data_IF_348555604567
#
_entry.id   IF_348555604567
#
_cell.length_a   1.000
_cell.length_b   1.000
_cell.length_c   1.000
_cell.angle_alpha   90.00
_cell.angle_beta   90.00
_cell.angle_gamma   90.00
#
_symmetry.space_group_name_H-M   'P 1'
#
loop_
_entity.id
_entity.type
_entity.pdbx_description
1 polymer ?
#
# COMPACT_ATOMS: atom_id res chain seq x y z
N UNK A 1 15.05 -27.62 11.59
CA UNK A 1 14.19 -28.00 11.20
C UNK A 1 12.80 -27.01 10.17
N UNK A 2 12.96 -25.77 10.57
CA UNK A 2 12.14 -24.64 9.81
C UNK A 2 13.19 -23.78 8.59
N UNK A 3 13.84 -23.68 8.95
CA UNK A 3 14.57 -23.49 7.48
C UNK A 3 15.37 -24.17 6.42
N UNK A 4 14.75 -25.58 6.25
CA UNK A 4 14.71 -25.78 5.17
C UNK A 4 13.51 -26.18 4.31
N UNK A 5 12.38 -25.93 5.05
CA UNK A 5 10.96 -26.09 3.83
C UNK A 5 10.66 -24.96 3.85
N UNK A 6 10.71 -23.85 4.66
CA UNK A 6 10.36 -22.53 4.34
C UNK A 6 11.34 -21.40 3.73
N UNK A 7 12.46 -22.04 2.74
CA UNK A 7 13.71 -21.09 2.39
C UNK A 7 13.08 -20.16 0.82
N UNK A 8 12.23 -21.38 -0.02
CA UNK A 8 11.88 -21.75 -1.13
C UNK A 8 10.77 -20.48 -0.97
N UNK A 9 9.82 -20.23 0.00
CA UNK A 9 8.85 -19.11 0.33
C UNK A 9 9.03 -17.57 0.94
N UNK A 10 10.39 -17.94 1.84
CA UNK A 10 10.65 -16.83 2.65
C UNK A 10 11.71 -16.24 1.16
N UNK A 11 11.09 -15.03 0.78
CA UNK A 11 12.13 -14.25 -0.07
C UNK A 11 12.70 -12.96 0.62
N UNK A 12 13.92 -12.56 0.46
CA UNK A 12 14.51 -11.33 1.05
C UNK A 12 13.95 -9.81 0.82
N UNK A 13 13.09 -10.21 -0.36
CA UNK A 13 12.62 -9.14 -0.76
C UNK A 13 11.49 -8.59 0.25
N UNK A 14 10.91 -9.48 1.13
CA UNK A 14 9.54 -9.24 1.83
C UNK A 14 9.54 -8.40 2.81
N UNK A 15 10.75 -7.86 3.52
CA UNK A 15 10.93 -6.69 4.20
C UNK A 15 11.05 -5.56 4.02
N UNK A 16 11.23 -5.61 2.87
CA UNK A 16 11.06 -4.07 1.68
C UNK A 16 9.75 -3.90 1.27
N UNK A 17 9.21 -4.70 1.09
CA UNK A 17 7.73 -4.54 0.86
C UNK A 17 6.68 -4.11 1.09
N UNK A 18 7.18 -4.32 2.78
CA UNK A 18 6.19 -3.88 3.84
C UNK A 18 7.34 -2.49 4.49
N UNK A 19 8.27 -2.07 3.80
CA UNK A 19 8.66 -0.89 4.20
C UNK A 19 7.97 0.01 3.58
N UNK A 20 7.82 -0.24 1.86
CA UNK A 20 7.34 0.48 0.43
C UNK A 20 5.78 1.23 0.89
N UNK A 21 5.11 -0.18 1.17
CA UNK A 21 3.35 -0.02 1.55
C UNK A 21 3.19 0.43 3.19
N UNK A 22 4.33 0.84 3.94
CA UNK A 22 4.23 1.58 4.85
C UNK A 22 4.67 3.37 4.51
N UNK A 23 5.59 3.98 4.16
CA UNK A 23 6.12 4.97 3.45
C UNK A 23 5.09 5.63 2.73
N UNK A 24 4.39 4.38 1.13
CA UNK A 24 3.06 4.61 0.36
C UNK A 24 2.11 5.32 1.07
N UNK A 25 1.61 4.55 2.26
CA UNK A 25 0.54 4.75 3.08
C UNK A 25 0.29 6.20 3.98
N UNK A 26 1.95 6.22 4.53
CA UNK A 26 2.29 7.54 5.15
C UNK A 26 2.06 8.84 4.32
N UNK A 27 2.70 8.67 3.25
CA UNK A 27 2.49 9.66 2.42
C UNK A 27 1.56 10.23 1.59
N UNK A 28 0.61 9.66 1.65
CA UNK A 28 -1.00 9.45 1.09
C UNK A 28 -1.89 9.88 2.36
N UNK A 29 -1.26 9.58 3.32
CA UNK A 29 -2.35 9.94 4.87
C UNK A 29 -2.06 11.43 5.05
N UNK A 30 -0.78 11.77 5.14
CA UNK A 30 -0.33 13.55 5.58
C UNK A 30 -0.72 14.12 3.75
N UNK A 31 -1.03 13.50 2.83
CA UNK A 31 -1.49 14.56 1.63
C UNK A 31 -2.76 14.87 1.19
N UNK A 32 -3.55 13.53 2.27
CA UNK A 32 -4.98 13.83 1.92
C UNK A 32 -5.47 14.13 2.96
N UNK A 33 -4.71 14.34 4.19
CA UNK A 33 -5.08 15.31 5.46
C UNK A 33 -4.57 17.15 4.95
N UNK A 34 -3.90 16.65 4.71
CA UNK A 34 -3.49 18.35 3.76
C UNK A 34 -5.08 19.07 2.97
N UNK A 35 -5.11 18.40 1.81
CA UNK A 35 -6.13 18.49 1.03
C UNK A 35 -7.98 18.69 1.85
N UNK A 36 -7.43 18.11 2.94
CA UNK A 36 -9.11 18.11 3.60
C UNK A 36 -9.24 19.04 4.03
N UNK A 37 -8.62 20.65 4.03
CA UNK A 37 -8.66 21.24 5.38
C UNK A 37 -9.26 22.53 4.48
N UNK A 38 -9.83 22.28 3.16
CA UNK A 38 -10.20 23.84 2.33
C UNK A 38 -11.47 23.20 1.67
N UNK A 39 -11.90 22.37 1.53
CA UNK A 39 -13.55 21.59 0.62
C UNK A 39 -13.79 20.04 0.49
N UNK A 40 -14.50 19.37 0.67
CA UNK A 40 -14.38 18.23 0.77
C UNK A 40 -14.49 17.67 -0.42
N UNK A 41 -15.07 18.49 -1.92
CA UNK A 41 -14.72 17.93 -3.32
C UNK A 41 -13.82 17.80 -3.62
N UNK A 42 -12.66 18.64 -2.91
CA UNK A 42 -11.02 18.30 -3.43
C UNK A 42 -10.46 17.48 -2.96
N UNK A 43 -11.28 16.93 -1.39
CA UNK A 43 -10.82 15.54 -1.06
C UNK A 43 -10.85 14.36 -1.86
N UNK A 44 -12.38 14.33 -2.10
CA UNK A 44 -12.63 13.04 -3.12
C UNK A 44 -11.66 13.22 -4.11
N UNK A 45 -11.79 14.20 -4.86
CA UNK A 45 -10.74 13.90 -6.43
C UNK A 45 -9.85 13.61 -6.24
N UNK A 46 -8.67 14.51 -4.66
CA UNK A 46 -7.23 14.08 -4.95
C UNK A 46 -7.00 12.65 -4.05
N UNK A 47 -8.08 12.10 -4.03
CA UNK A 47 -8.19 10.68 -2.94
C UNK A 47 -8.27 9.47 -4.00
N UNK A 48 -9.09 10.60 -5.41
CA UNK A 48 -9.07 9.67 -6.47
C UNK A 48 -7.98 9.01 -6.96
N UNK A 49 -7.41 10.76 -7.54
CA UNK A 49 -5.70 10.92 -7.90
C UNK A 49 -4.76 9.58 -7.90
N UNK A 50 -4.90 9.71 -6.03
CA UNK A 50 -4.00 9.17 -5.26
C UNK A 50 -3.86 7.59 -5.23
N UNK A 51 -5.10 6.92 -5.16
CA UNK A 51 -5.46 5.43 -5.36
C UNK A 51 -5.19 4.93 -7.27
N UNK A 52 -5.43 6.02 -7.85
CA UNK A 52 -5.00 5.37 -9.82
C UNK A 52 -3.12 5.32 -9.19
N UNK A 53 -2.93 6.30 -8.62
CA UNK A 53 -1.43 6.74 -8.66
C UNK A 53 -0.80 4.82 -7.72
N UNK A 54 -1.39 5.01 -6.62
CA UNK A 54 -1.07 3.36 -6.13
C UNK A 54 -1.38 2.34 -6.83
N UNK A 55 -2.50 2.17 -7.20
CA UNK A 55 -2.64 0.94 -8.41
C UNK A 55 -1.44 1.33 -9.33
N UNK A 56 -1.39 1.89 -10.05
CA UNK A 56 -0.51 2.02 -11.52
C UNK A 56 1.58 1.61 -10.60
N UNK A 57 1.56 2.40 -9.18
CA UNK A 57 2.78 1.87 -8.91
C UNK A 57 2.56 0.62 -8.57
N UNK A 58 2.00 -0.05 -7.89
CA UNK A 58 1.99 -1.70 -7.69
C UNK A 58 1.68 -2.26 -8.97
N UNK A 59 1.25 -2.30 -9.88
CA UNK A 59 1.61 -3.09 -10.88
C UNK A 59 2.81 -2.97 -11.70
N UNK A 60 3.45 -1.87 -11.86
CA UNK A 60 4.81 -1.58 -11.97
C UNK A 60 5.65 -2.08 -10.94
N UNK A 61 5.62 -2.72 -9.95
CA UNK A 61 6.52 -3.00 -9.02
C UNK A 61 6.19 -4.54 -8.96
N UNK A 62 5.06 -5.11 -9.07
CA UNK A 62 4.80 -6.60 -9.32
C UNK A 62 5.37 -7.07 -10.48
N UNK A 63 5.34 -6.58 -11.76
CA UNK A 63 5.61 -6.54 -13.08
C UNK A 63 6.95 -6.69 -12.79
N UNK A 64 7.83 -5.67 -12.78
CA UNK A 64 9.25 -5.24 -12.57
C UNK A 64 9.91 -7.29 -11.94
N UNK A 65 9.26 -6.74 -10.88
CA UNK A 65 9.65 -8.27 -10.23
C UNK A 65 9.51 -9.82 -10.63
N UNK A 66 8.31 -9.53 -10.47
CA UNK A 66 7.96 -11.00 -11.66
C UNK A 66 9.10 -11.36 -13.01
N UNK A 67 8.59 -10.21 -13.72
CA UNK A 67 9.97 -10.19 -14.80
C UNK A 67 11.75 -10.55 -14.40
N UNK A 68 12.38 -10.47 -13.39
CA UNK A 68 13.54 -10.33 -13.14
C UNK A 68 13.69 -11.71 -12.35
N UNK A 69 12.56 -12.25 -11.55
CA UNK A 69 12.74 -13.51 -10.40
C UNK A 69 11.66 -14.38 -10.96
N UNK A 70 11.18 -15.17 -11.57
CA UNK A 70 10.25 -15.53 -12.76
C UNK A 70 9.80 -17.24 -10.90
N UNK A 71 10.84 -17.40 -10.62
CA UNK A 71 11.03 -18.34 -9.92
C UNK A 71 10.38 -18.43 -8.45
N UNK A 72 10.35 -17.10 -8.19
CA UNK A 72 9.46 -16.91 -6.67
C UNK A 72 8.56 -15.79 -6.98
N UNK A 73 8.30 -15.60 -7.87
CA UNK A 73 6.92 -14.76 -8.26
C UNK A 73 5.53 -15.22 -7.84
N UNK A 74 5.11 -16.61 -7.69
CA UNK A 74 3.86 -16.55 -7.07
C UNK A 74 3.73 -16.48 -5.70
N UNK A 75 5.16 -17.19 -4.96
CA UNK A 75 5.40 -16.93 -3.46
C UNK A 75 5.20 -14.86 -3.06
N UNK A 76 5.71 -14.48 -4.20
CA UNK A 76 6.05 -12.97 -4.22
C UNK A 76 4.90 -11.86 -3.90
N UNK A 77 3.84 -12.54 -5.07
CA UNK A 77 2.58 -11.85 -5.76
C UNK A 77 1.65 -12.43 -4.42
N UNK A 78 1.26 -13.25 -4.15
CA UNK A 78 0.53 -13.61 -2.84
C UNK A 78 0.99 -12.84 -0.87
N UNK A 79 2.46 -12.71 -1.07
CA UNK A 79 2.52 -12.00 -0.43
C UNK A 79 2.33 -10.37 -0.20
N UNK A 80 2.37 -9.74 -1.38
CA UNK A 80 2.27 -8.46 -1.81
C UNK A 80 1.26 -7.69 -1.95
N UNK A 81 0.13 -8.91 -2.48
CA UNK A 81 -1.25 -8.64 -2.30
C UNK A 81 -1.89 -8.86 -1.01
N UNK A 82 -1.48 -9.78 0.05
CA UNK A 82 -1.82 -9.91 1.43
C UNK A 82 -1.15 -8.44 1.92
N UNK A 83 -0.56 -7.97 1.68
CA UNK A 83 0.10 -6.65 2.29
C UNK A 83 -1.11 -5.58 1.58
N UNK A 84 -0.99 -5.52 0.54
CA UNK A 84 -1.77 -4.67 -0.18
C UNK A 84 -3.33 -3.92 0.18
N UNK A 85 -3.60 -5.27 0.79
CA UNK A 85 -5.00 -5.25 1.57
C UNK A 85 -4.88 -5.11 2.72
N UNK A 86 -4.23 -5.55 3.39
CA UNK A 86 -4.15 -5.55 5.14
C UNK A 86 -3.87 -3.75 5.32
N UNK A 87 -2.93 -3.27 4.24
CA UNK A 87 -2.55 -1.64 4.06
C UNK A 87 -3.57 -0.54 3.81
N UNK A 88 -4.15 -1.34 2.59
CA UNK A 88 -5.95 -0.47 1.45
C UNK A 88 -6.56 -0.51 3.42
N UNK A 89 -7.01 -1.28 3.96
CA UNK A 89 -7.68 -1.50 5.18
C UNK A 89 -7.56 -0.02 5.76
N UNK A 90 -6.21 -0.73 6.44
CA UNK A 90 -5.81 0.39 7.35
C UNK A 90 -5.79 1.91 7.05
N UNK A 91 -5.71 2.28 5.45
CA UNK A 91 -5.62 3.54 5.45
C UNK A 91 -6.70 4.02 5.08
N UNK A 92 -8.07 3.29 4.68
CA UNK A 92 -9.52 3.66 4.58
C UNK A 92 -9.88 3.92 5.80
N UNK A 93 -9.84 3.05 6.84
CA UNK A 93 -10.05 3.18 8.34
C UNK A 93 -9.30 4.80 8.79
N UNK A 94 -8.15 4.60 8.99
CA UNK A 94 -7.17 6.01 9.44
C UNK A 94 -7.70 7.60 8.99
N UNK A 95 -8.13 7.01 7.22
CA UNK A 95 -8.52 8.34 6.48
C UNK A 95 -10.29 8.76 7.27
N UNK A 96 -11.14 8.12 7.33
CA UNK A 96 -12.60 7.99 7.79
C UNK A 96 -12.44 8.41 9.23
N UNK A 97 -11.89 8.41 9.92
CA UNK A 97 -11.29 8.20 11.20
C UNK A 97 -10.89 9.63 11.18
N UNK A 98 -9.87 10.20 10.82
CA UNK A 98 -9.24 11.51 10.25
C UNK A 98 -10.11 12.81 9.86
N UNK A 99 -11.02 12.05 9.00
CA UNK A 99 -11.66 12.74 8.65
C UNK A 99 -13.45 13.53 9.65
N UNK A 100 -13.42 12.36 9.96
CA UNK A 100 -14.27 12.35 11.20
C UNK A 100 -13.89 13.24 12.06
N UNK A 101 -12.93 13.05 12.70
CA UNK A 101 -12.12 13.95 13.83
C UNK A 101 -12.08 15.31 13.21
N UNK A 102 -11.58 15.76 11.79
CA UNK A 102 -11.46 16.83 11.48
C UNK A 102 -12.88 17.78 11.76
N UNK A 103 -13.97 16.82 11.21
CA UNK A 103 -15.28 17.70 10.86
C UNK A 103 -16.02 17.81 12.56
N UNK A 104 -15.26 17.80 13.91
CA UNK A 104 -15.94 17.81 15.05
C UNK A 104 -15.13 19.37 15.05
N UNK A 105 -15.71 20.06 14.42
CA UNK A 105 -15.53 21.96 14.18
C UNK A 105 -16.07 22.63 13.89
#
# INVERSE_FOLDING_TARGET
>A
MYLTVLKEWFNYIFPFVIIYFLLFNTIQHYKLLKSSKGNPRAFFTNYMLWFGVKLGLNLTFILVYVLLNRAQALSFVLFFAFCYIVYTIYEVIALIKSLNAGNVK
#
